data_IF_160048268924
#
_entry.id   IF_160048268924
#
_cell.length_a   1.000
_cell.length_b   1.000
_cell.length_c   1.000
_cell.angle_alpha   90.00
_cell.angle_beta   90.00
_cell.angle_gamma   90.00
#
_symmetry.space_group_name_H-M   'P 1'
#
loop_
_entity.id
_entity.type
_entity.pdbx_description
1 polymer ?
#
# COMPACT_ATOMS: atom_id res chain seq x y z
N UNK A 1 18.03 -34.93 16.27
CA UNK A 1 18.17 -34.55 14.84
C UNK A 1 16.76 -33.56 14.48
N UNK A 2 17.31 -32.61 13.97
CA UNK A 2 16.18 -31.48 13.57
C UNK A 2 15.44 -32.30 12.00
N UNK A 3 14.43 -31.85 11.85
CA UNK A 3 13.38 -32.78 10.35
C UNK A 3 14.03 -31.91 9.57
N UNK A 4 14.37 -32.16 8.34
CA UNK A 4 14.74 -30.54 7.40
C UNK A 4 13.21 -29.92 6.77
N UNK A 5 13.27 -28.80 7.02
CA UNK A 5 12.38 -27.80 6.68
C UNK A 5 11.78 -28.06 5.41
N UNK A 6 10.50 -28.53 4.78
CA UNK A 6 10.01 -28.51 3.71
C UNK A 6 10.63 -27.20 3.15
N UNK A 7 11.23 -27.31 1.58
CA UNK A 7 11.31 -26.16 0.62
C UNK A 7 9.76 -25.48 0.78
N UNK A 8 9.16 -24.46 0.87
CA UNK A 8 8.53 -23.66 1.06
C UNK A 8 8.52 -23.29 -0.40
N UNK A 9 7.79 -24.02 -1.29
CA UNK A 9 7.58 -23.76 -2.67
C UNK A 9 6.81 -22.31 -2.68
N UNK A 10 7.52 -21.73 -3.79
CA UNK A 10 6.98 -20.50 -4.05
C UNK A 10 5.82 -20.18 -4.82
N UNK A 11 4.55 -19.65 -4.20
CA UNK A 11 3.44 -19.54 -4.99
C UNK A 11 3.52 -18.80 -5.97
N UNK A 12 3.08 -19.19 -7.26
CA UNK A 12 3.12 -18.66 -8.69
C UNK A 12 2.92 -17.31 -8.98
N UNK A 13 3.59 -16.59 -9.19
CA UNK A 13 3.15 -15.24 -9.40
C UNK A 13 1.81 -15.58 -9.72
N UNK A 14 0.57 -14.56 -9.10
CA UNK A 14 -0.39 -14.67 -9.28
C UNK A 14 -0.62 -13.53 -9.73
N UNK A 15 -0.18 -13.11 -11.70
CA UNK A 15 -0.71 -12.11 -12.41
C UNK A 15 -1.97 -11.78 -12.26
N UNK A 16 -3.00 -11.76 -11.54
CA UNK A 16 -3.69 -10.97 -11.81
C UNK A 16 -3.23 -9.38 -12.51
N UNK A 17 -4.01 -9.29 -14.27
CA UNK A 17 -4.00 -7.83 -14.37
C UNK A 17 -4.30 -6.61 -13.64
N UNK A 18 -3.28 -6.29 -13.41
CA UNK A 18 -3.48 -4.80 -12.13
C UNK A 18 -4.42 -3.94 -12.79
N UNK A 19 -5.80 -3.46 -12.48
CA UNK A 19 -6.55 -3.19 -12.89
C UNK A 19 -5.97 -1.99 -13.46
N UNK A 20 -6.14 -0.95 -14.32
CA UNK A 20 -5.55 0.83 -14.04
C UNK A 20 -5.96 1.18 -13.63
N UNK A 21 -7.41 1.00 -12.78
CA UNK A 21 -7.64 2.17 -11.76
C UNK A 21 -6.61 2.36 -10.63
N UNK A 22 -6.28 0.94 -10.25
CA UNK A 22 -5.36 0.82 -9.26
C UNK A 22 -3.74 1.93 -9.60
N UNK A 23 -3.70 1.79 -10.81
CA UNK A 23 -2.13 2.92 -10.93
C UNK A 23 -2.86 4.11 -10.66
N UNK A 24 -3.77 4.47 -11.42
CA UNK A 24 -4.43 6.12 -11.58
C UNK A 24 -4.62 6.40 -10.01
N UNK A 25 -5.16 5.15 -9.07
CA UNK A 25 -5.78 5.82 -7.68
C UNK A 25 -4.08 6.27 -6.78
N UNK A 26 -2.90 4.77 -7.39
CA UNK A 26 -1.96 5.19 -6.44
C UNK A 26 -0.99 6.64 -7.03
N UNK A 27 -1.01 6.44 -8.33
CA UNK A 27 -0.43 7.95 -8.87
C UNK A 27 -1.17 9.07 -8.03
N UNK A 28 -2.32 9.50 -7.67
CA UNK A 28 -3.31 10.23 -7.41
C UNK A 28 -2.84 10.68 -5.79
N UNK A 29 -2.57 9.28 -5.00
CA UNK A 29 -2.12 9.36 -3.92
C UNK A 29 -0.71 9.92 -4.10
N UNK A 30 0.61 9.58 -4.70
CA UNK A 30 1.90 10.00 -4.50
C UNK A 30 1.66 11.44 -5.48
N UNK A 31 0.88 11.98 -5.83
CA UNK A 31 0.83 13.30 -6.59
C UNK A 31 0.93 14.49 -5.05
N UNK A 32 0.41 13.70 -3.82
CA UNK A 32 0.61 14.88 -2.69
C UNK A 32 1.96 14.73 -2.53
N UNK A 33 2.63 14.09 -3.02
CA UNK A 33 4.39 14.46 -2.60
C UNK A 33 4.51 14.06 -0.58
N UNK A 34 4.65 15.85 -0.69
CA UNK A 34 5.09 16.06 1.04
C UNK A 34 3.41 16.91 1.53
N UNK A 35 2.76 17.08 0.86
CA UNK A 35 1.61 17.22 1.73
C UNK A 35 0.61 16.20 1.79
N UNK A 36 -0.81 16.62 2.45
CA UNK A 36 -1.53 15.60 2.88
C UNK A 36 -2.37 15.01 2.07
N UNK A 37 -3.07 13.87 1.86
CA UNK A 37 -3.93 13.48 1.33
C UNK A 37 -4.71 12.54 1.84
N UNK A 38 -6.61 12.52 1.46
CA UNK A 38 -7.35 12.59 2.57
C UNK A 38 -7.54 10.91 1.80
N UNK A 39 -8.02 9.61 1.79
CA UNK A 39 -8.38 8.35 1.69
C UNK A 39 -9.32 8.02 2.55
N UNK A 40 -10.26 7.84 1.33
CA UNK A 40 -11.75 7.01 1.97
C UNK A 40 -11.32 5.64 1.11
N UNK A 41 -11.67 4.67 2.21
CA UNK A 41 -11.77 2.81 1.89
C UNK A 41 -12.71 2.05 2.50
N UNK A 42 -13.01 0.71 2.09
CA UNK A 42 -13.45 0.24 2.77
C UNK A 42 -12.79 -0.70 3.76
N UNK A 43 -12.79 -1.38 4.68
CA UNK A 43 -11.93 -1.86 5.87
C UNK A 43 -12.56 -3.60 5.25
N UNK A 44 -11.50 -4.49 5.41
CA UNK A 44 -12.16 -5.70 5.68
C UNK A 44 -13.38 -6.47 6.19
N UNK A 45 -13.02 -5.56 7.47
CA UNK A 45 -14.96 -5.67 8.08
C UNK A 45 -16.48 -4.99 7.99
N UNK A 46 -16.14 -4.34 6.58
CA UNK A 46 -17.13 -3.64 5.69
C UNK A 46 -17.20 -2.00 5.94
N UNK A 47 -16.71 -1.57 7.20
CA UNK A 47 -16.75 -0.62 7.76
C UNK A 47 -15.83 0.65 6.83
N UNK A 48 -16.46 1.61 6.49
CA UNK A 48 -16.29 3.27 6.01
C UNK A 48 -14.75 3.95 6.54
N UNK A 49 -13.49 4.07 6.51
CA UNK A 49 -12.49 4.27 6.57
C UNK A 49 -11.63 5.45 6.02
N UNK A 50 -12.01 6.59 6.48
CA UNK A 50 -11.18 7.85 5.92
C UNK A 50 -9.77 7.94 6.78
N UNK A 51 -8.70 8.15 5.71
CA UNK A 51 -6.96 8.46 6.42
C UNK A 51 -6.55 9.73 5.86
N UNK A 52 -5.81 10.04 6.87
CA UNK A 52 -4.71 11.37 5.98
C UNK A 52 -3.82 10.99 6.19
N UNK A 53 -3.20 10.70 4.89
CA UNK A 53 -1.84 10.53 4.63
C UNK A 53 -0.69 11.20 3.99
N UNK A 54 -0.12 11.08 3.75
CA UNK A 54 1.58 11.75 3.57
C UNK A 54 2.63 11.04 2.54
N UNK A 55 2.69 11.07 1.42
CA UNK A 55 3.15 9.90 1.13
C UNK A 55 4.85 9.91 0.80
N UNK A 56 5.20 11.40 0.85
CA UNK A 56 6.92 11.14 0.82
C UNK A 56 7.39 10.86 2.57
N UNK A 57 6.53 11.39 3.14
CA UNK A 57 6.73 10.94 4.94
C UNK A 57 6.99 9.66 5.48
N UNK A 58 6.98 8.35 4.45
CA UNK A 58 6.91 7.22 4.05
C UNK A 58 8.69 6.50 4.41
N UNK A 59 9.39 6.96 2.83
CA UNK A 59 10.43 6.81 2.60
C UNK A 59 11.52 7.44 3.47
N UNK A 60 11.23 8.92 4.07
CA UNK A 60 11.79 9.28 5.17
C UNK A 60 12.22 8.69 6.57
N UNK A 61 11.07 7.40 6.84
CA UNK A 61 11.23 6.53 7.96
C UNK A 61 11.46 4.97 7.41
N UNK A 62 11.89 4.78 6.25
CA UNK A 62 12.04 3.47 5.54
C UNK A 62 13.46 3.17 6.25
N UNK A 63 14.17 2.20 6.24
CA UNK A 63 15.71 1.75 6.20
C UNK A 63 16.21 1.69 4.83
N UNK A 64 15.18 1.45 4.02
CA UNK A 64 15.47 0.90 2.52
C UNK A 64 16.69 0.57 2.45
N UNK A 65 17.65 0.49 1.41
CA UNK A 65 18.94 -0.22 1.39
C UNK A 65 19.59 -0.47 2.61
N UNK A 66 19.41 -0.02 3.95
CA UNK A 66 19.81 -0.41 5.51
C UNK A 66 19.37 -1.25 5.91
N UNK A 67 18.29 -1.94 5.18
CA UNK A 67 17.14 -2.92 6.13
C UNK A 67 18.36 -4.02 5.72
N UNK A 68 17.70 -5.26 6.33
CA UNK A 68 18.05 -6.29 6.40
C UNK A 68 17.94 -7.07 4.72
N UNK A 69 18.96 -8.32 4.68
CA UNK A 69 18.36 -8.88 3.12
C UNK A 69 17.07 -9.37 3.30
N UNK A 70 16.23 -10.11 4.13
CA UNK A 70 15.51 -10.82 4.71
C UNK A 70 14.02 -9.91 4.75
N UNK A 71 14.57 -8.85 5.54
CA UNK A 71 13.52 -7.62 5.47
C UNK A 71 13.06 -7.11 3.85
N UNK A 72 14.36 -6.72 3.11
CA UNK A 72 14.14 -6.11 1.52
C UNK A 72 13.55 -7.57 0.92
N UNK A 73 14.09 -8.52 0.97
CA UNK A 73 13.26 -9.75 0.26
C UNK A 73 11.61 -9.91 0.42
N UNK A 74 11.30 -9.65 1.67
CA UNK A 74 9.66 -9.81 2.35
C UNK A 74 9.32 -8.36 1.22
N UNK A 75 9.49 -7.45 1.69
CA UNK A 75 9.23 -6.37 0.84
C UNK A 75 8.49 -6.20 -0.73
N UNK A 76 9.76 -6.89 -1.41
CA UNK A 76 9.69 -7.29 -3.24
C UNK A 76 8.42 -8.67 -2.87
N UNK A 77 8.61 -9.43 -2.43
CA UNK A 77 7.82 -10.73 -2.37
C UNK A 77 6.27 -9.89 -2.16
N UNK A 78 5.50 -8.77 -1.02
CA UNK A 78 4.85 -8.04 -0.96
C UNK A 78 4.26 -7.28 -2.33
N UNK A 79 5.15 -6.60 -2.96
CA UNK A 79 4.76 -5.87 -3.92
C UNK A 79 4.06 -6.83 -5.01
N UNK A 80 5.15 -7.88 -5.35
CA UNK A 80 4.75 -8.80 -6.33
C UNK A 80 3.28 -9.37 -6.00
N UNK A 81 2.87 -10.17 -4.79
CA UNK A 81 1.53 -10.80 -4.35
C UNK A 81 0.70 -10.08 -4.06
N UNK A 82 1.34 -8.60 -3.74
CA UNK A 82 -0.42 -7.89 -3.55
C UNK A 82 0.25 -6.27 -3.88
N UNK A 83 -0.18 -6.67 -5.58
CA UNK A 83 0.38 -5.09 -6.22
C UNK A 83 -1.00 -4.10 -5.80
N UNK A 84 -2.01 -4.54 -5.04
CA UNK A 84 -3.39 -3.49 -4.39
C UNK A 84 -2.77 -2.87 -3.32
N UNK A 85 -1.57 -3.45 -2.89
CA UNK A 85 -1.55 -2.88 -1.40
C UNK A 85 -0.56 -1.18 -1.48
N UNK A 86 -0.81 -0.51 -0.78
CA UNK A 86 -0.24 0.82 -0.81
C UNK A 86 0.13 1.12 0.26
N UNK A 87 1.99 0.91 0.70
CA UNK A 87 2.33 1.29 2.22
C UNK A 87 2.17 2.63 1.99
N UNK A 88 2.03 3.35 3.56
CA UNK A 88 1.90 5.03 3.03
C UNK A 88 1.76 5.15 4.38
N UNK A 89 2.33 5.89 4.74
CA UNK A 89 2.36 7.14 6.46
C UNK A 89 1.16 7.63 6.79
N UNK A 90 0.75 7.08 7.99
CA UNK A 90 -0.73 7.18 8.35
C UNK A 90 -0.19 8.76 9.32
N UNK A 91 -0.90 10.07 8.74
CA UNK A 91 -0.18 11.04 9.88
C UNK A 91 -1.04 11.40 11.15
N UNK A 92 -2.34 10.87 11.20
CA UNK A 92 -2.79 10.75 12.81
C UNK A 92 -2.10 9.51 13.17
N UNK A 93 -2.71 8.24 13.34
CA UNK A 93 -1.71 7.21 13.66
C UNK A 93 -0.23 7.41 13.79
N UNK A 94 0.30 8.33 13.32
CA UNK A 94 1.97 8.34 13.11
C UNK A 94 2.69 6.84 13.00
N UNK A 95 2.45 6.02 11.80
CA UNK A 95 2.70 4.92 11.53
C UNK A 95 2.62 4.51 10.62
N UNK A 96 3.07 3.79 9.79
CA UNK A 96 3.07 3.21 8.51
C UNK A 96 2.16 2.46 8.44
N UNK A 97 1.35 2.32 8.02
CA UNK A 97 -0.22 1.35 7.21
C UNK A 97 0.10 0.72 5.54
N UNK A 98 -1.14 -0.06 5.81
CA UNK A 98 -1.41 -0.57 4.08
C UNK A 98 -2.68 0.08 3.83
N UNK A 99 -2.71 0.82 2.58
CA UNK A 99 -4.10 0.46 1.87
C UNK A 99 -4.34 -0.46 0.77
N UNK A 100 -5.41 -0.84 0.88
CA UNK A 100 -6.26 -1.41 -0.33
C UNK A 100 -6.43 -1.10 -1.47
N UNK A 101 -6.15 -0.74 -2.56
CA UNK A 101 -6.64 0.35 -3.59
C UNK A 101 -8.04 -0.13 -4.40
N UNK A 102 -8.01 -1.30 -4.11
CA UNK A 102 -9.17 -1.64 -4.85
C UNK A 102 -10.24 -1.53 -4.03
N UNK A 103 -10.21 -1.34 -2.34
CA UNK A 103 -11.49 -1.15 -1.66
C UNK A 103 -11.45 0.89 -1.75
N UNK A 104 -10.58 1.97 -2.32
CA UNK A 104 -10.46 3.18 -2.10
C UNK A 104 -12.34 3.50 -3.04
N UNK A 105 -12.81 4.50 -2.23
CA UNK A 105 -13.89 5.15 -2.92
C UNK A 105 -13.60 6.27 -3.14
N UNK A 106 -12.26 6.84 -2.08
CA UNK A 106 -12.86 8.12 -2.74
C UNK A 106 -10.79 9.12 -2.39
N UNK A 107 -10.50 9.56 -2.65
CA UNK A 107 -9.17 10.25 -2.58
C UNK A 107 -9.30 11.80 -3.08
N UNK A 108 -9.16 12.69 -1.98
CA UNK A 108 -9.04 14.33 -2.61
C UNK A 108 -7.46 14.11 -1.91
N UNK A 109 -6.85 15.43 -2.92
CA UNK A 109 -5.24 15.70 -3.09
C UNK A 109 -5.88 17.11 -4.00
N UNK A 110 -4.91 17.79 -3.89
CA UNK A 110 -4.36 19.28 -4.13
C UNK A 110 -6.00 20.01 -4.17
N UNK A 111 -6.59 19.98 -3.51
CA UNK A 111 -8.23 20.62 -3.62
C UNK A 111 -9.52 19.80 -4.08
N UNK A 112 -8.72 18.63 -5.15
CA UNK A 112 -9.85 17.95 -6.03
C UNK A 112 -10.31 17.00 -4.99
N UNK A 113 -11.29 16.45 -5.36
CA UNK A 113 -11.89 15.02 -4.79
C UNK A 113 -11.92 13.91 -6.05
N UNK A 114 -11.95 12.91 -6.23
CA UNK A 114 -11.77 11.54 -6.74
C UNK A 114 -12.45 10.75 -6.57
N UNK A 115 -13.16 10.37 -7.22
CA UNK A 115 -14.35 9.03 -6.22
C UNK A 115 -14.40 8.44 -7.23
N UNK A 116 -14.52 6.70 -6.76
CA UNK A 116 -14.25 5.58 -7.93
C UNK A 116 -15.37 5.03 -7.56
N UNK A 117 -16.28 3.97 -8.41
CA UNK A 117 -17.23 2.80 -7.92
C UNK A 117 -16.20 1.79 -7.27
N UNK A 118 -17.30 1.10 -6.24
CA UNK A 118 -16.99 -0.43 -5.91
C UNK A 118 -17.29 -1.10 -6.92
#
# INVERSE_FOLDING_TARGET
MAAPRKPSRAPAPFAWPVPPELAQKRDLIASAGGRFCGVTFIRKDGTERRMQVQPAALRLREKGPAASERARRATLTRQERHPHLLPVWDVRARAPRSINLRTVSRIAVDGCVHRFAA
#
